data_IF_184202171619
#
_entry.id   IF_184202171619
#
_cell.length_a   1.000
_cell.length_b   1.000
_cell.length_c   1.000
_cell.angle_alpha   90.00
_cell.angle_beta   90.00
_cell.angle_gamma   90.00
#
_symmetry.space_group_name_H-M   'P 1'
#
loop_
_entity.id
_entity.type
_entity.pdbx_description
1 polymer ?
#
# COMPACT_ATOMS: atom_id res chain seq x y z
N UNK A 1 31.98 7.76 11.74
CA UNK A 1 31.19 7.55 10.47
C UNK A 1 29.48 7.45 11.04
N UNK A 2 28.67 7.92 10.38
CA UNK A 2 27.37 8.14 10.31
C UNK A 2 26.68 6.92 9.86
N UNK A 3 26.15 6.52 10.63
CA UNK A 3 25.64 4.97 10.11
C UNK A 3 24.19 5.36 9.46
N UNK A 4 24.29 5.82 7.61
CA UNK A 4 23.13 5.98 7.27
C UNK A 4 22.27 4.69 7.17
N UNK A 5 21.85 4.95 8.40
CA UNK A 5 20.27 3.84 8.76
C UNK A 5 19.85 4.15 6.94
N UNK A 6 19.71 2.80 6.04
CA UNK A 6 19.50 2.57 4.83
C UNK A 6 18.03 2.41 5.26
N UNK A 7 17.35 3.64 5.08
CA UNK A 7 16.02 3.96 4.94
C UNK A 7 15.26 3.13 4.23
N UNK A 8 15.14 1.70 3.90
CA UNK A 8 15.12 0.93 3.16
C UNK A 8 13.63 0.57 3.57
N UNK A 9 13.08 0.73 4.71
CA UNK A 9 11.85 0.21 5.15
C UNK A 9 10.73 2.02 5.05
N UNK A 10 11.42 3.08 5.26
CA UNK A 10 10.57 4.27 5.21
C UNK A 10 10.06 4.55 3.82
N UNK A 11 8.37 4.43 4.31
CA UNK A 11 7.45 5.10 2.89
C UNK A 11 7.60 6.31 2.74
N UNK A 12 8.43 6.79 1.51
CA UNK A 12 8.37 8.21 1.09
C UNK A 12 7.58 8.87 0.55
N UNK A 13 6.80 10.16 1.09
CA UNK A 13 6.08 10.69 0.25
C UNK A 13 5.41 10.12 -0.77
N UNK A 14 5.63 10.59 -2.08
CA UNK A 14 5.80 9.23 -3.25
C UNK A 14 5.71 8.25 -3.28
N UNK A 15 6.04 7.26 -2.35
CA UNK A 15 4.98 5.88 -1.87
C UNK A 15 3.71 6.12 -1.04
N UNK A 16 4.00 6.72 -0.63
CA UNK A 16 2.50 7.03 -0.32
C UNK A 16 1.36 8.04 -1.17
N UNK A 17 1.91 8.37 -1.75
CA UNK A 17 1.18 8.95 -3.13
C UNK A 17 0.51 7.93 -4.14
N UNK A 18 1.55 7.05 -4.22
CA UNK A 18 0.73 5.73 -5.10
C UNK A 18 0.28 4.71 -4.09
N UNK A 19 0.49 4.49 -2.69
CA UNK A 19 -0.50 3.82 -2.47
C UNK A 19 -1.64 4.37 -2.15
N UNK A 20 -2.11 5.39 -2.03
CA UNK A 20 -3.34 6.00 -2.22
C UNK A 20 -4.06 5.91 -3.45
N UNK A 21 -3.55 5.99 -4.12
CA UNK A 21 -4.06 6.01 -5.68
C UNK A 21 -4.49 4.45 -5.99
N UNK A 22 -3.96 3.41 -5.62
CA UNK A 22 -4.30 1.52 -5.90
C UNK A 22 -5.23 1.62 -4.60
N UNK A 23 -5.18 2.34 -3.70
CA UNK A 23 -5.97 1.85 -2.19
C UNK A 23 -7.76 2.06 -3.27
N UNK A 24 -7.61 3.73 -3.62
CA UNK A 24 -8.44 4.36 -4.10
C UNK A 24 -8.97 3.82 -5.47
N UNK A 25 -8.28 3.18 -5.92
CA UNK A 25 -9.07 2.16 -7.08
C UNK A 25 -9.36 0.98 -6.46
N UNK A 26 -8.74 0.28 -5.61
CA UNK A 26 -9.28 -1.13 -4.97
C UNK A 26 -11.13 -0.96 -4.13
N UNK A 27 -10.90 0.08 -3.94
CA UNK A 27 -11.70 0.66 -2.87
C UNK A 27 -13.53 0.62 -3.80
N UNK A 28 -12.79 2.23 -4.96
CA UNK A 28 -13.87 2.25 -5.85
C UNK A 28 -14.62 0.47 -7.10
N UNK A 29 -13.56 0.07 -6.92
CA UNK A 29 -13.77 -1.36 -7.76
C UNK A 29 -14.72 -2.04 -7.11
N UNK A 30 -14.65 -1.88 -5.58
CA UNK A 30 -15.07 -2.83 -4.83
C UNK A 30 -16.34 -2.45 -3.85
N UNK A 31 -16.63 -0.93 -4.56
CA UNK A 31 -17.70 -0.39 -3.93
C UNK A 31 -17.51 -0.34 -2.76
N UNK A 32 -16.58 -0.01 -1.82
CA UNK A 32 -16.06 -0.22 -0.43
C UNK A 32 -16.04 1.45 0.16
N UNK A 33 -16.65 1.95 1.13
CA UNK A 33 -16.29 2.89 1.61
C UNK A 33 -14.90 3.08 2.49
N UNK A 34 -14.09 4.14 2.59
CA UNK A 34 -12.66 4.34 3.37
C UNK A 34 -12.60 4.20 4.44
N UNK A 35 -14.08 4.68 4.86
CA UNK A 35 -13.60 4.44 6.47
C UNK A 35 -14.95 2.78 7.28
N UNK A 36 -14.10 2.01 6.32
CA UNK A 36 -15.00 0.64 6.68
C UNK A 36 -13.81 -0.69 7.16
N UNK A 37 -14.05 -1.46 7.61
CA UNK A 37 -13.15 -2.13 8.21
C UNK A 37 -12.32 -2.84 7.03
N UNK A 38 -12.57 -3.51 6.13
CA UNK A 38 -12.53 -3.70 4.83
C UNK A 38 -11.38 -3.07 4.03
N UNK A 39 -11.58 -1.58 4.09
CA UNK A 39 -10.83 -0.91 3.88
C UNK A 39 -9.65 -0.76 4.55
N UNK A 40 -9.59 -0.63 5.95
CA UNK A 40 -8.33 -1.41 6.66
C UNK A 40 -7.62 -2.09 6.43
N UNK A 41 -7.92 -3.62 5.97
CA UNK A 41 -7.48 -4.52 5.91
C UNK A 41 -6.72 -4.67 4.73
N UNK A 42 -7.16 -3.87 3.88
CA UNK A 42 -6.47 -3.70 2.25
C UNK A 42 -5.40 -2.98 2.61
N UNK A 43 -5.64 -1.73 3.09
CA UNK A 43 -4.54 -0.59 3.39
C UNK A 43 -3.60 -1.05 3.85
N UNK A 44 -3.73 -2.37 5.33
CA UNK A 44 -2.75 -2.69 6.29
C UNK A 44 -2.22 -3.83 5.71
N UNK A 45 -2.70 -4.53 4.15
CA UNK A 45 -2.02 -5.35 3.26
C UNK A 45 -0.82 -4.32 2.01
N UNK A 46 -1.31 -3.63 1.33
CA UNK A 46 -1.07 -2.35 0.90
C UNK A 46 0.35 -2.03 1.66
N UNK A 47 0.33 -1.63 2.50
CA UNK A 47 1.79 -1.24 3.20
C UNK A 47 2.49 -2.25 3.75
N UNK A 48 2.42 -3.18 4.37
CA UNK A 48 2.82 -4.68 4.36
C UNK A 48 3.53 -5.08 2.71
N UNK A 49 3.21 -4.53 1.90
CA UNK A 49 3.50 -5.19 0.59
C UNK A 49 4.32 -4.15 0.10
N UNK A 50 4.30 -3.23 0.38
CA UNK A 50 5.44 -1.94 -0.30
C UNK A 50 6.73 -1.88 0.82
N UNK A 51 7.01 -2.06 2.10
CA UNK A 51 7.70 -2.31 2.70
C UNK A 51 8.52 -3.78 2.53
N UNK A 52 7.75 -4.74 1.98
CA UNK A 52 8.74 -6.17 1.83
C UNK A 52 9.12 -5.78 0.23
N UNK A 53 9.28 -4.84 -0.44
CA UNK A 53 9.88 -3.76 -1.43
C UNK A 53 9.11 -4.40 -3.15
N UNK A 54 7.78 -4.93 -3.00
CA UNK A 54 6.53 -4.46 -3.55
C UNK A 54 6.59 -3.30 -4.18
N UNK A 55 7.17 -2.81 -5.20
CA UNK A 55 6.56 -1.54 -5.69
C UNK A 55 5.92 -1.53 -6.91
N UNK A 56 5.35 -2.62 -7.04
CA UNK A 56 4.71 -2.76 -9.17
C UNK A 56 2.99 -2.14 -8.52
N UNK A 57 2.05 -1.66 -9.25
CA UNK A 57 0.91 -1.63 -8.69
C UNK A 57 0.17 -1.93 -9.23
N UNK A 58 0.14 -3.20 -9.72
CA UNK A 58 -0.55 -4.15 -10.40
C UNK A 58 -0.82 -5.32 -9.37
N UNK A 59 0.76 -5.77 -9.45
CA UNK A 59 1.11 -6.57 -8.21
C UNK A 59 0.38 -5.88 -6.68
N UNK A 60 0.52 -4.76 -6.15
CA UNK A 60 0.11 -4.43 -4.87
C UNK A 60 -1.32 -4.74 -4.75
N UNK A 61 -2.22 -4.08 -6.35
CA UNK A 61 -3.24 -4.59 -6.06
C UNK A 61 -3.79 -5.98 -6.15
N UNK A 62 -3.51 -6.76 -6.97
CA UNK A 62 -3.57 -8.43 -6.73
C UNK A 62 -3.09 -8.86 -5.46
N UNK A 63 -2.29 -8.44 -4.83
CA UNK A 63 -2.09 -9.25 -3.43
C UNK A 63 -2.57 -8.41 -2.33
N UNK A 64 -3.36 -7.00 -2.34
CA UNK A 64 -3.75 -6.48 -1.50
C UNK A 64 -5.35 -7.21 -1.53
N UNK A 65 -6.20 -7.54 -2.51
CA UNK A 65 -7.05 -8.02 -2.95
C UNK A 65 -7.46 -9.42 -3.12
N UNK A 66 -6.29 -10.31 -2.62
CA UNK A 66 -6.41 -11.39 -2.91
C UNK A 66 -6.66 -12.03 -1.57
N UNK A 67 -7.60 -13.18 -1.89
CA UNK A 67 -8.51 -13.99 -1.05
C UNK A 67 -8.04 -14.18 0.69
#
# INVERSE_FOLDING_TARGET
MLKSHDYTDAVLPTGIDLLDDVFTEILAEKGLCRDCEAAELIARRLFSLYQSGHRETKMLRDLAVGD
#
